data_IF_743828270328
#
_entry.id   IF_743828270328
#
_cell.length_a   1.000
_cell.length_b   1.000
_cell.length_c   1.000
_cell.angle_alpha   90.00
_cell.angle_beta   90.00
_cell.angle_gamma   90.00
#
_symmetry.space_group_name_H-M   'P 1'
#
loop_
_entity.id
_entity.type
_entity.pdbx_description
1 polymer ?
#
# COMPACT_ATOMS: atom_id res chain seq x y z
N UNK A 1 23.94 -1.37 19.23
CA UNK A 1 25.38 -1.83 18.72
C UNK A 1 25.26 -1.38 17.08
N UNK A 2 26.27 -0.34 16.46
CA UNK A 2 26.22 -0.20 15.70
C UNK A 2 26.23 -1.20 14.72
N UNK A 3 26.00 -1.71 12.83
CA UNK A 3 25.51 -2.32 12.36
C UNK A 3 25.78 -1.85 10.98
N UNK A 4 26.67 -1.94 9.86
CA UNK A 4 27.00 -1.89 8.41
C UNK A 4 26.73 -2.74 7.55
N UNK A 5 25.88 -2.57 6.43
CA UNK A 5 26.07 -3.36 5.37
C UNK A 5 24.91 -3.35 3.99
N UNK A 6 24.39 -4.31 3.78
CA UNK A 6 23.01 -4.71 2.83
C UNK A 6 22.61 -5.78 3.54
N UNK A 7 21.65 -5.65 4.10
CA UNK A 7 20.38 -6.11 4.57
C UNK A 7 18.86 -6.17 4.45
N UNK A 8 19.04 -5.64 3.23
CA UNK A 8 17.55 -6.21 2.44
C UNK A 8 17.77 -6.58 1.07
N UNK A 9 17.47 -7.53 0.74
CA UNK A 9 17.00 -8.06 -0.79
C UNK A 9 17.09 -6.77 -2.04
N UNK A 10 18.50 -7.10 -2.31
CA UNK A 10 19.09 -6.70 -3.92
C UNK A 10 18.75 -6.87 -5.23
N UNK A 11 18.18 -6.71 -5.91
CA UNK A 11 17.43 -7.30 -7.68
C UNK A 11 18.23 -6.17 -8.50
N UNK A 12 17.84 -6.87 -9.63
CA UNK A 12 18.01 -6.13 -10.80
C UNK A 12 16.77 -5.90 -11.80
N UNK A 13 16.22 -5.52 -11.74
CA UNK A 13 14.95 -5.08 -12.86
C UNK A 13 14.66 -4.43 -14.01
N UNK A 14 14.42 -5.53 -15.00
CA UNK A 14 14.11 -4.65 -16.38
C UNK A 14 13.43 -4.06 -16.53
N UNK A 15 13.86 -2.64 -16.79
CA UNK A 15 12.39 -1.84 -17.55
C UNK A 15 12.46 -1.38 -19.29
N UNK A 16 11.37 -0.84 -19.40
CA UNK A 16 11.25 -0.02 -20.75
C UNK A 16 12.23 1.48 -20.64
N UNK A 17 12.39 1.97 -21.44
CA UNK A 17 13.14 3.20 -21.86
C UNK A 17 12.20 4.09 -21.42
N UNK A 18 11.06 4.21 -21.32
CA UNK A 18 9.51 4.89 -20.64
C UNK A 18 9.32 4.26 -19.90
N UNK A 19 9.52 4.25 -18.50
CA UNK A 19 8.68 3.81 -17.34
C UNK A 19 8.32 4.57 -16.10
N UNK A 20 6.95 3.50 -15.51
CA UNK A 20 6.85 4.15 -14.60
C UNK A 20 8.06 3.95 -13.37
N UNK A 21 8.13 4.89 -12.64
CA UNK A 21 9.77 5.01 -11.60
C UNK A 21 8.71 4.75 -10.17
N UNK A 22 7.54 5.34 -9.89
CA UNK A 22 7.17 5.25 -8.49
C UNK A 22 5.71 5.72 -8.32
N UNK A 23 4.93 4.87 -7.40
CA UNK A 23 3.50 4.79 -7.27
C UNK A 23 3.22 5.50 -6.21
N UNK A 24 2.29 6.88 -5.56
CA UNK A 24 1.86 6.84 -4.70
C UNK A 24 0.28 6.79 -4.53
N UNK A 25 -0.15 5.89 -3.45
CA UNK A 25 -1.67 6.03 -3.24
C UNK A 25 -2.10 6.21 -1.98
N UNK A 26 -3.23 7.16 -1.73
CA UNK A 26 -4.17 7.53 -1.33
C UNK A 26 -5.28 7.36 -1.21
N UNK A 27 -5.15 6.82 -0.42
CA UNK A 27 -7.21 6.34 0.29
C UNK A 27 -7.72 7.37 1.09
N UNK A 28 -9.35 7.35 0.29
CA UNK A 28 -10.53 8.28 1.48
C UNK A 28 -11.20 7.31 1.44
N UNK A 29 -11.58 7.04 2.95
CA UNK A 29 -12.74 5.66 3.17
C UNK A 29 -14.27 6.66 3.41
N UNK A 30 -13.94 8.20 3.37
CA UNK A 30 -15.03 8.92 3.84
C UNK A 30 -15.54 9.57 2.57
N UNK A 31 -14.98 9.60 1.41
CA UNK A 31 -15.15 9.88 0.41
C UNK A 31 -15.00 8.32 -0.91
N UNK A 32 -14.64 7.10 -0.19
CA UNK A 32 -14.90 5.78 -0.97
C UNK A 32 -13.64 6.12 -1.95
N UNK A 33 -12.73 6.92 -2.38
CA UNK A 33 -11.84 7.47 -3.44
C UNK A 33 -10.53 6.70 -3.20
N UNK A 34 -9.20 6.51 -4.41
CA UNK A 34 -7.98 6.57 -3.76
C UNK A 34 -7.60 7.29 -4.89
N UNK A 35 -6.96 8.25 -4.52
CA UNK A 35 -5.83 8.80 -5.95
C UNK A 35 -4.77 8.30 -5.61
N UNK A 36 -4.17 8.00 -6.87
CA UNK A 36 -3.09 7.59 -7.63
C UNK A 36 -2.09 8.73 -8.11
N UNK A 37 -1.29 8.43 -7.37
CA UNK A 37 -0.11 9.80 -8.17
C UNK A 37 1.43 8.53 -9.01
N UNK A 38 1.43 8.81 -10.41
CA UNK A 38 2.48 8.12 -11.20
C UNK A 38 3.62 9.08 -11.62
N UNK A 39 5.01 8.98 -10.57
CA UNK A 39 6.31 9.30 -11.28
C UNK A 39 6.69 8.00 -12.33
N UNK A 40 6.93 9.22 -13.30
CA UNK A 40 7.47 8.68 -14.76
C UNK A 40 9.08 9.06 -14.95
N UNK A 41 10.19 8.30 -15.51
CA UNK A 41 11.75 8.72 -15.60
C UNK A 41 11.44 9.60 -16.76
N UNK A 42 10.37 9.73 -17.48
CA UNK A 42 10.36 10.86 -18.59
C UNK A 42 9.03 11.31 -18.99
N UNK A 43 8.93 12.51 -19.00
CA UNK A 43 7.96 13.45 -19.23
C UNK A 43 7.09 13.24 -19.94
N UNK A 44 7.36 12.53 -21.15
CA UNK A 44 6.70 12.56 -22.58
C UNK A 44 5.96 11.27 -22.81
N UNK A 45 5.27 10.84 -21.91
CA UNK A 45 3.95 9.88 -21.76
C UNK A 45 2.75 10.47 -21.63
N UNK A 46 1.47 9.73 -22.91
CA UNK A 46 0.78 11.09 -22.98
C UNK A 46 -0.50 11.10 -21.89
N UNK A 47 -0.90 9.60 -21.04
CA UNK A 47 -1.55 9.18 -20.63
C UNK A 47 -1.36 8.10 -19.78
N UNK A 48 -2.06 7.74 -18.12
CA UNK A 48 -1.98 6.81 -17.15
C UNK A 48 -3.32 6.33 -17.08
N UNK A 49 -3.48 4.83 -17.31
CA UNK A 49 -4.91 4.41 -17.18
C UNK A 49 -4.37 3.40 -15.44
N UNK A 50 -5.33 3.48 -14.98
CA UNK A 50 -5.59 2.76 -13.39
C UNK A 50 -6.91 1.81 -13.44
N UNK A 51 -6.14 0.70 -12.99
CA UNK A 51 -7.67 -0.19 -13.09
C UNK A 51 -7.40 -0.73 -11.59
N UNK A 52 -8.34 -1.03 -10.50
CA UNK A 52 -8.32 -1.74 -9.58
C UNK A 52 -9.17 -2.89 -9.49
N UNK A 53 -9.02 -4.26 -8.59
CA UNK A 53 -9.74 -5.42 -8.88
C UNK A 53 -9.70 -5.87 -7.69
N UNK A 54 -10.98 -6.48 -7.13
CA UNK A 54 -11.19 -7.59 -5.98
C UNK A 54 -11.33 -8.50 -6.31
N UNK A 55 -9.90 -9.25 -6.63
CA UNK A 55 -9.47 -10.65 -7.01
C UNK A 55 -9.61 -10.42 -8.32
N UNK A 56 -10.60 -10.85 -9.03
CA UNK A 56 -11.18 -11.07 -10.87
C UNK A 56 -11.63 -10.00 -11.10
N UNK A 57 -12.21 -9.54 -9.97
CA UNK A 57 -13.15 -8.32 -10.42
C UNK A 57 -12.96 -6.99 -10.28
N UNK A 58 -12.97 -6.19 -11.61
CA UNK A 58 -13.08 -4.65 -12.15
C UNK A 58 -13.71 -3.90 -10.92
N UNK A 59 -12.97 -3.16 -10.40
CA UNK A 59 -14.18 -2.43 -9.17
C UNK A 59 -13.71 -1.38 -9.30
N UNK A 60 -12.98 -0.36 -9.90
CA UNK A 60 -12.57 1.02 -10.22
C UNK A 60 -11.71 0.80 -11.20
N UNK A 61 -11.82 1.90 -12.42
CA UNK A 61 -10.73 2.37 -13.65
C UNK A 61 -10.99 3.58 -13.70
N UNK A 62 -9.70 4.41 -14.18
CA UNK A 62 -9.70 5.54 -14.34
C UNK A 62 -8.48 6.02 -15.32
N UNK A 63 -8.48 7.26 -15.90
CA UNK A 63 -7.45 7.56 -16.13
C UNK A 63 -6.90 9.21 -16.14
N UNK A 64 -5.76 9.37 -16.03
CA UNK A 64 -5.37 11.06 -16.48
C UNK A 64 -4.36 11.33 -17.33
N UNK A 65 -3.90 12.37 -17.60
CA UNK A 65 -2.91 12.83 -18.38
C UNK A 65 -1.53 12.29 -17.45
N UNK A 66 -0.42 12.12 -18.15
CA UNK A 66 0.92 11.80 -17.11
C UNK A 66 1.45 13.66 -16.52
N UNK A 67 1.85 12.89 -15.12
CA UNK A 67 1.82 13.48 -14.06
C UNK A 67 0.41 14.68 -13.27
N UNK A 68 -0.59 14.21 -14.11
CA UNK A 68 -2.20 14.55 -13.02
C UNK A 68 -2.16 13.40 -12.21
N UNK A 69 -2.50 13.35 -11.12
CA UNK A 69 -2.96 11.95 -10.37
C UNK A 69 -4.10 11.69 -10.75
N UNK A 70 -4.19 9.98 -10.97
CA UNK A 70 -6.04 9.53 -11.47
C UNK A 70 -6.80 9.08 -10.35
N UNK A 71 -7.61 10.09 -10.01
CA UNK A 71 -8.62 9.78 -8.92
C UNK A 71 -9.83 8.80 -9.85
N UNK A 72 -10.20 7.38 -8.47
CA UNK A 72 -10.81 6.48 -8.89
C UNK A 72 -11.87 6.46 -7.51
N UNK A 73 -13.54 6.31 -8.25
CA UNK A 73 -14.37 6.27 -7.24
C UNK A 73 -14.64 4.36 -6.97
N UNK A 74 -14.24 4.34 -5.62
CA UNK A 74 -14.35 3.05 -5.25
C UNK A 74 -15.86 2.65 -5.15
N UNK A 75 -16.77 1.32 -5.35
CA UNK A 75 -17.96 0.79 -4.75
C UNK A 75 -18.42 1.28 -3.62
N UNK A 76 -19.73 1.32 -3.57
CA UNK A 76 -20.43 1.31 -1.40
C UNK A 76 -19.66 0.59 -1.11
N UNK A 77 -20.10 -0.70 -1.23
CA UNK A 77 -19.45 -2.12 -0.43
C UNK A 77 -17.94 -1.94 -0.90
N UNK A 78 -17.46 -1.42 -0.68
CA UNK A 78 -16.00 -1.10 -0.60
C UNK A 78 -15.53 -1.81 0.55
N UNK A 79 -14.86 -2.81 0.67
CA UNK A 79 -13.92 -3.27 1.88
C UNK A 79 -13.06 -2.63 2.74
N UNK A 80 -12.81 -2.44 3.73
CA UNK A 80 -11.80 -1.79 4.54
C UNK A 80 -10.74 -2.72 4.75
N UNK A 81 -9.60 -2.31 4.83
CA UNK A 81 -8.55 -3.24 5.80
C UNK A 81 -8.71 -2.76 7.04
N UNK A 82 -8.52 -3.61 7.71
CA UNK A 82 -8.04 -3.87 9.67
C UNK A 82 -7.17 -5.23 9.27
N UNK A 83 -6.49 -5.16 10.89
CA UNK A 83 -5.41 -6.41 11.11
C UNK A 83 -6.56 -7.92 11.41
N UNK A 84 -8.13 -7.78 11.20
CA UNK A 84 -8.99 -8.84 11.21
C UNK A 84 -9.28 -9.02 10.03
N UNK A 85 -9.50 -8.21 9.20
CA UNK A 85 -9.90 -8.36 7.85
C UNK A 85 -9.00 -7.43 6.95
N UNK A 86 -7.61 -8.24 6.25
CA UNK A 86 -6.67 -7.37 6.04
C UNK A 86 -7.30 -7.21 4.16
N UNK A 87 -8.00 -6.76 3.76
CA UNK A 87 -8.55 -6.71 2.85
C UNK A 87 -7.65 -6.29 1.57
N UNK A 88 -7.28 -6.40 0.87
CA UNK A 88 -6.17 -5.34 -0.29
C UNK A 88 -7.22 -5.69 -1.63
N UNK A 89 -6.80 -4.67 -2.44
CA UNK A 89 -7.11 -4.59 -3.77
C UNK A 89 -6.15 -4.95 -4.89
N UNK A 90 -5.94 -5.53 -5.86
CA UNK A 90 -4.94 -5.29 -6.97
C UNK A 90 -4.99 -4.21 -8.08
N UNK A 91 -3.65 -3.98 -8.53
CA UNK A 91 -3.97 -2.64 -9.00
C UNK A 91 -2.84 -2.93 -10.08
N UNK A 92 -3.24 -2.27 -11.19
CA UNK A 92 -2.93 -2.48 -12.86
C UNK A 92 -2.58 -0.92 -13.02
N UNK A 93 -1.32 -0.44 -13.24
CA UNK A 93 -1.10 0.71 -14.23
C UNK A 93 -0.74 0.86 -15.30
N UNK A 94 -1.05 1.17 -16.43
CA UNK A 94 -0.86 1.24 -18.04
C UNK A 94 -0.52 2.74 -18.00
N UNK A 95 0.82 2.82 -18.76
CA UNK A 95 1.28 3.72 -19.40
C UNK A 95 0.91 3.62 -21.41
N UNK A 96 0.93 4.70 -21.57
CA UNK A 96 0.16 5.27 -23.00
C UNK A 96 1.17 6.29 -23.38
N UNK A 97 1.65 5.69 -25.22
CA UNK A 97 2.35 6.96 -25.85
C UNK A 97 1.56 6.93 -26.91
N UNK A 98 1.02 7.96 -27.93
CA UNK A 98 0.27 7.58 -29.35
C UNK A 98 -0.36 6.29 -29.03
N UNK A 99 -1.48 6.23 -28.17
CA UNK A 99 -2.57 5.61 -27.90
C UNK A 99 -1.97 4.00 -27.43
N UNK A 100 -0.56 4.21 -27.64
CA UNK A 100 0.40 2.22 -27.68
C UNK A 100 0.69 2.37 -26.04
N UNK A 101 0.04 1.33 -24.82
CA UNK A 101 0.95 1.03 -24.16
C UNK A 101 2.35 0.97 -24.07
N UNK A 102 3.01 0.95 -23.41
CA UNK A 102 4.33 1.46 -23.97
C UNK A 102 5.07 0.60 -22.27
N UNK A 103 4.23 0.46 -20.84
CA UNK A 103 4.98 -0.08 -19.66
C UNK A 103 3.47 0.23 -18.98
N UNK A 104 3.58 -0.97 -18.14
CA UNK A 104 2.67 -1.77 -17.35
C UNK A 104 3.37 -2.03 -15.50
N UNK A 105 2.86 -1.74 -14.95
CA UNK A 105 2.93 -2.54 -13.81
C UNK A 105 1.64 -2.69 -12.65
N UNK A 106 2.15 -3.83 -11.87
CA UNK A 106 1.51 -4.59 -11.25
C UNK A 106 1.67 -3.77 -9.41
N UNK A 107 0.64 -3.89 -9.00
CA UNK A 107 0.83 -3.17 -7.53
C UNK A 107 -0.30 -3.83 -6.67
N UNK A 108 -0.43 -2.96 -5.53
CA UNK A 108 -1.93 -3.46 -4.58
C UNK A 108 -2.50 -1.88 -4.04
N UNK A 109 -3.44 -1.79 -3.34
CA UNK A 109 -3.74 -0.74 -2.64
C UNK A 109 -4.92 -1.06 -1.57
N UNK A 110 -4.47 -0.42 -0.70
CA UNK A 110 -5.93 -0.89 0.59
C UNK A 110 -6.79 0.53 0.96
N UNK A 111 -7.97 0.31 1.57
CA UNK A 111 -8.82 1.39 2.15
C UNK A 111 -8.78 1.12 3.42
N UNK A 112 -7.75 2.60 4.22
CA UNK A 112 -7.68 2.26 5.67
C UNK A 112 -7.68 3.93 6.33
N UNK A 113 -8.02 4.22 7.60
CA UNK A 113 -7.94 5.62 7.68
C UNK A 113 -7.60 5.54 9.44
N UNK A 114 -6.42 6.07 9.51
CA UNK A 114 -5.81 6.42 10.93
C UNK A 114 -6.40 7.73 11.12
N UNK A 115 -7.03 8.15 12.40
CA UNK A 115 -7.21 9.56 12.81
C UNK A 115 -7.13 9.22 14.37
N UNK A 116 -7.54 10.08 14.81
CA UNK A 116 -8.07 10.66 16.03
C UNK A 116 -9.17 11.79 16.33
N UNK A 117 -9.66 11.37 17.60
CA UNK A 117 -10.59 11.90 18.48
C UNK A 117 -11.04 12.70 19.82
N UNK A 118 -11.92 13.35 20.09
CA UNK A 118 -11.94 13.55 21.48
C UNK A 118 -13.41 12.50 22.22
N UNK A 119 -13.07 11.59 22.72
CA UNK A 119 -14.85 11.20 23.69
C UNK A 119 -14.99 12.11 24.33
N UNK A 120 -16.00 11.35 24.85
CA UNK A 120 -17.07 12.06 25.97
C UNK A 120 -16.52 12.95 27.41
N UNK A 121 -15.65 12.39 27.52
CA UNK A 121 -14.72 12.82 28.37
C UNK A 121 -13.65 13.57 28.25
N UNK A 122 -13.37 14.32 26.89
CA UNK A 122 -12.13 15.26 26.39
C UNK A 122 -10.71 13.93 26.43
N UNK A 123 -10.92 12.95 26.40
CA UNK A 123 -9.58 12.18 26.25
C UNK A 123 -9.58 11.80 24.00
N UNK A 124 -8.31 12.51 24.22
CA UNK A 124 -8.10 12.00 22.82
C UNK A 124 -7.55 10.24 22.25
N UNK A 125 -8.61 9.73 21.50
CA UNK A 125 -8.66 8.18 21.38
C UNK A 125 -7.80 8.24 19.83
N UNK A 126 -7.29 7.11 19.53
CA UNK A 126 -6.92 6.68 18.06
C UNK A 126 -7.78 5.94 18.23
N UNK A 127 -8.12 6.19 16.25
CA UNK A 127 -9.35 5.08 15.57
C UNK A 127 -8.40 4.67 14.38
N UNK A 128 -9.01 3.62 13.81
CA UNK A 128 -9.08 2.80 12.46
C UNK A 128 -10.38 2.84 11.99
N UNK A 129 -10.09 3.08 10.97
CA UNK A 129 -12.05 3.35 9.88
C UNK A 129 -12.95 3.98 10.59
N UNK A 130 -12.46 5.34 11.18
CA UNK A 130 -13.37 5.79 12.37
C UNK A 130 -13.91 5.41 13.35
N UNK A 131 -13.27 4.31 13.89
CA UNK A 131 -13.79 3.54 15.06
C UNK A 131 -12.58 3.62 15.92
N UNK A 132 -12.87 3.66 17.52
CA UNK A 132 -12.18 3.35 18.63
C UNK A 132 -11.57 2.14 18.57
N UNK A 133 -9.79 2.40 18.20
CA UNK A 133 -9.04 0.99 18.43
C UNK A 133 -8.03 1.49 19.21
N UNK A 134 -8.37 0.28 20.04
CA UNK A 134 -6.85 0.06 21.13
C UNK A 134 -5.93 -0.57 20.31
N UNK A 135 -4.46 0.09 20.19
CA UNK A 135 -3.36 -0.11 20.32
C UNK A 135 -2.61 -0.58 21.38
N UNK A 136 -2.27 -1.72 21.28
CA UNK A 136 -2.10 -3.08 22.39
C UNK A 136 -0.96 -3.88 21.27
N UNK A 137 0.44 -3.80 21.62
CA UNK A 137 1.58 -4.34 20.75
C UNK A 137 2.77 -4.68 21.30
N UNK A 138 3.57 -5.30 20.99
CA UNK A 138 4.67 -5.60 21.80
C UNK A 138 5.70 -4.30 21.13
N UNK A 139 7.09 -4.36 21.55
CA UNK A 139 7.97 -3.11 20.63
C UNK A 139 9.12 -4.54 20.02
N UNK A 140 9.33 -4.51 18.68
CA UNK A 140 9.89 -5.28 18.12
C UNK A 140 10.64 -4.19 17.55
N UNK A 141 12.17 -4.34 17.66
CA UNK A 141 13.39 -4.05 17.24
C UNK A 141 13.94 -4.36 16.16
N UNK A 142 13.25 -6.05 15.54
CA UNK A 142 13.73 -5.93 14.11
C UNK A 142 15.36 -7.12 14.06
N UNK A 143 15.56 -7.56 15.68
CA UNK A 143 17.09 -8.25 15.88
C UNK A 143 16.88 -9.34 15.37
N UNK A 144 17.72 -10.16 14.90
CA UNK A 144 17.77 -11.54 14.78
C UNK A 144 19.21 -12.07 15.34
N UNK A 145 19.16 -13.18 16.01
CA UNK A 145 20.58 -13.84 16.38
C UNK A 145 21.61 -13.81 15.47
N UNK A 146 21.37 -14.50 14.47
CA UNK A 146 22.35 -14.78 13.35
C UNK A 146 22.33 -13.32 12.26
N UNK A 147 21.35 -12.81 11.93
CA UNK A 147 21.15 -11.91 10.94
C UNK A 147 21.11 -10.67 11.06
N UNK A 148 21.21 -10.32 12.59
CA UNK A 148 21.40 -8.75 13.06
C UNK A 148 19.84 -8.43 12.41
N UNK A 149 19.69 -7.32 11.28
CA UNK A 149 18.63 -6.79 10.97
C UNK A 149 17.81 -7.84 9.62
N UNK A 150 18.30 -9.12 9.79
CA UNK A 150 18.28 -9.89 8.65
C UNK A 150 17.31 -11.14 9.25
N UNK A 151 16.16 -11.34 8.97
CA UNK A 151 15.40 -12.50 9.26
C UNK A 151 15.82 -13.62 8.60
N UNK A 152 15.88 -15.01 9.43
CA UNK A 152 16.55 -15.92 8.60
C UNK A 152 16.00 -16.28 7.34
N UNK A 153 14.33 -16.29 7.66
CA UNK A 153 13.58 -16.50 6.50
C UNK A 153 12.41 -16.08 6.89
N UNK A 154 11.52 -16.03 5.51
CA UNK A 154 10.09 -15.47 5.81
C UNK A 154 9.06 -16.08 6.62
N UNK A 155 9.15 -17.38 6.88
CA UNK A 155 8.92 -18.26 7.45
C UNK A 155 8.80 -17.65 9.29
N UNK A 156 10.31 -17.48 9.75
CA UNK A 156 10.60 -17.30 10.92
C UNK A 156 9.78 -15.37 11.56
N UNK A 157 9.81 -15.04 10.27
CA UNK A 157 8.95 -13.36 10.31
C UNK A 157 7.50 -13.98 10.43
N UNK A 158 6.96 -14.98 9.97
CA UNK A 158 5.38 -15.02 10.33
C UNK A 158 5.07 -15.77 11.19
N UNK A 159 6.24 -16.58 11.99
CA UNK A 159 5.89 -17.29 13.34
C UNK A 159 6.07 -16.41 14.47
N UNK A 160 6.78 -15.24 14.30
CA UNK A 160 6.74 -14.12 15.62
C UNK A 160 5.64 -13.22 15.30
N UNK A 161 4.99 -12.95 14.44
CA UNK A 161 3.81 -12.20 14.31
C UNK A 161 2.51 -13.16 14.91
N UNK A 162 2.38 -14.15 14.11
CA UNK A 162 1.60 -15.30 14.68
C UNK A 162 1.94 -15.48 15.91
N UNK A 163 3.07 -15.64 16.79
CA UNK A 163 3.07 -15.61 18.63
C UNK A 163 2.70 -14.66 18.91
N UNK A 164 2.90 -13.35 18.64
CA UNK A 164 2.44 -12.07 19.26
C UNK A 164 0.80 -12.11 19.05
N UNK A 165 0.19 -12.43 17.82
CA UNK A 165 -1.87 -12.76 17.96
C UNK A 165 -1.86 -14.04 19.09
N UNK A 166 -1.29 -14.70 19.25
CA UNK A 166 -1.45 -15.57 20.21
C UNK A 166 -1.67 -15.42 21.38
N UNK A 167 -0.32 -14.14 22.01
CA UNK A 167 -0.70 -13.40 23.24
C UNK A 167 -1.47 -12.46 23.45
N UNK A 168 -2.36 -12.18 22.16
CA UNK A 168 -3.41 -11.50 22.37
C UNK A 168 -3.10 -10.01 22.13
N UNK A 169 -2.01 -9.86 21.38
CA UNK A 169 -1.91 -8.61 21.18
C UNK A 169 -2.39 -7.95 19.70
#
# INVERSE_FOLDING_TARGET
TPVTGIWQTVWLEPVAAQHIAHLKTTPDIDKKTVKVEVATNVCSPDKVEVKVFDGKNLVAKGAALNGVPVELTMPEDVKLWSPESPSLYDMEVTLYKDGKAIDQVKSYTALRKFSTHKDKNGITRLQLNNKDYFQFGPLDQGWWPDGLYTAPTDEALVYDLKKIKDFGY
#
